data_IF_851691929300
#
_entry.id   IF_851691929300
#
_cell.length_a   1.000
_cell.length_b   1.000
_cell.length_c   1.000
_cell.angle_alpha   90.00
_cell.angle_beta   90.00
_cell.angle_gamma   90.00
#
_symmetry.space_group_name_H-M   'P 1'
#
loop_
_entity.id
_entity.type
_entity.pdbx_description
1 polymer ?
#
# COMPACT_ATOMS: atom_id res chain seq x y z
N UNK A 1 -6.85 -12.02 -36.22
CA UNK A 1 -7.23 -13.12 -35.52
C UNK A 1 -7.73 -12.96 -34.05
N UNK A 2 -7.33 -12.50 -33.05
CA UNK A 2 -7.89 -12.31 -31.97
C UNK A 2 -9.01 -11.55 -31.37
N UNK A 3 -9.30 -10.57 -32.49
CA UNK A 3 -10.76 -10.07 -32.06
C UNK A 3 -11.84 -11.02 -32.76
N UNK A 4 -11.49 -12.16 -34.18
CA UNK A 4 -12.52 -13.24 -34.35
C UNK A 4 -13.19 -14.37 -32.88
N UNK A 5 -12.02 -14.58 -32.58
CA UNK A 5 -11.46 -15.42 -31.28
C UNK A 5 -12.44 -15.00 -29.83
N UNK A 6 -13.07 -13.75 -29.68
CA UNK A 6 -13.35 -13.01 -28.91
C UNK A 6 -14.27 -12.69 -29.23
N UNK A 7 -14.80 -12.57 -30.85
CA UNK A 7 -16.25 -12.07 -31.18
C UNK A 7 -16.91 -13.41 -30.78
N UNK A 8 -16.14 -14.89 -31.19
CA UNK A 8 -16.92 -16.33 -31.18
C UNK A 8 -16.95 -17.20 -29.33
N UNK A 9 -16.47 -16.44 -28.47
CA UNK A 9 -16.34 -17.22 -27.08
C UNK A 9 -17.47 -15.90 -26.20
N UNK A 10 -17.20 -15.23 -26.66
CA UNK A 10 -17.39 -13.51 -25.88
C UNK A 10 -18.51 -12.80 -26.28
N UNK A 11 -19.16 -13.01 -27.91
CA UNK A 11 -20.37 -12.15 -28.03
C UNK A 11 -21.79 -12.43 -27.81
N UNK A 12 -21.66 -13.65 -27.47
CA UNK A 12 -22.95 -13.65 -27.01
C UNK A 12 -23.91 -13.37 -25.22
N UNK A 13 -22.48 -12.64 -24.67
CA UNK A 13 -22.78 -12.53 -23.40
C UNK A 13 -23.79 -11.45 -23.46
N UNK A 14 -24.80 -10.92 -22.97
CA UNK A 14 -25.94 -9.45 -22.96
C UNK A 14 -25.08 -8.41 -21.98
N UNK A 15 -25.30 -7.63 -22.25
CA UNK A 15 -24.63 -6.18 -21.36
C UNK A 15 -25.86 -6.29 -20.49
N UNK A 16 -24.26 -6.00 -18.78
CA UNK A 16 -25.61 -5.85 -18.12
C UNK A 16 -25.65 -4.15 -17.32
N UNK A 17 -26.72 -3.96 -16.69
CA UNK A 17 -27.11 -2.93 -16.62
C UNK A 17 -25.91 -1.47 -17.03
N UNK A 18 -26.21 -0.65 -17.14
CA UNK A 18 -25.62 0.49 -17.32
C UNK A 18 -25.38 1.11 -15.66
N UNK A 19 -23.94 0.71 -14.96
CA UNK A 19 -23.67 0.78 -13.76
C UNK A 19 -23.17 2.46 -13.80
N UNK A 20 -23.80 3.09 -13.29
CA UNK A 20 -23.69 4.84 -12.74
C UNK A 20 -22.20 4.75 -12.21
N UNK A 21 -21.36 5.38 -12.51
CA UNK A 21 -19.62 5.55 -11.34
C UNK A 21 -20.35 6.04 -10.84
N UNK A 22 -19.90 5.36 -9.70
CA UNK A 22 -20.23 6.25 -7.55
C UNK A 22 -19.02 7.32 -7.79
N UNK A 23 -19.57 8.34 -6.99
CA UNK A 23 -18.59 9.73 -6.77
C UNK A 23 -17.75 9.06 -5.72
N UNK A 24 -16.50 9.72 -5.89
CA UNK A 24 -15.20 9.76 -5.22
C UNK A 24 -15.41 9.76 -3.83
N UNK A 25 -15.45 8.88 -3.05
CA UNK A 25 -15.87 9.37 -1.42
C UNK A 25 -14.84 8.84 -0.62
N UNK A 26 -13.47 9.26 -0.69
CA UNK A 26 -12.72 9.22 0.32
C UNK A 26 -13.33 9.17 1.95
N UNK A 27 -13.32 8.71 2.60
CA UNK A 27 -13.87 8.67 3.99
C UNK A 27 -12.67 9.82 5.02
N UNK A 28 -12.90 10.66 5.61
CA UNK A 28 -12.27 11.57 5.89
C UNK A 28 -11.70 10.56 7.34
N UNK A 29 -10.24 10.37 7.53
CA UNK A 29 -9.98 10.35 9.30
C UNK A 29 -9.54 11.25 10.39
N UNK A 30 -10.88 11.94 11.28
CA UNK A 30 -10.45 12.49 12.05
C UNK A 30 -9.84 12.44 13.20
N UNK A 31 -9.66 11.21 13.61
CA UNK A 31 -9.09 10.54 14.61
C UNK A 31 -7.84 8.96 14.41
N UNK A 32 -6.42 9.52 15.52
CA UNK A 32 -5.65 8.47 15.41
C UNK A 32 -6.10 7.33 16.38
N UNK A 33 -6.42 6.23 15.09
CA UNK A 33 -6.72 4.81 15.94
C UNK A 33 -5.53 3.77 16.30
N UNK A 34 -4.98 3.08 16.97
CA UNK A 34 -4.38 2.33 17.18
C UNK A 34 -4.73 1.00 17.91
N UNK A 35 -4.29 -0.03 17.82
CA UNK A 35 -4.53 -1.56 17.82
C UNK A 35 -4.01 -2.04 18.28
N UNK A 36 -3.59 -2.77 19.28
CA UNK A 36 -2.41 -3.73 19.11
C UNK A 36 -3.19 -5.15 19.38
N UNK A 37 -2.68 -6.24 18.41
CA UNK A 37 -2.58 -7.71 18.65
C UNK A 37 -1.13 -8.61 19.28
N UNK A 38 -1.60 -9.53 19.83
CA UNK A 38 -0.74 -10.08 20.52
C UNK A 38 -0.38 -11.55 19.42
N UNK A 39 0.47 -12.03 18.57
CA UNK A 39 0.93 -13.53 18.02
C UNK A 39 1.93 -14.15 18.34
N UNK A 40 1.63 -15.14 18.31
CA UNK A 40 3.09 -15.68 18.69
C UNK A 40 4.15 -15.63 17.56
N UNK A 41 4.78 -14.45 16.88
CA UNK A 41 5.65 -14.16 15.88
C UNK A 41 7.29 -13.85 16.26
N UNK A 42 7.76 -14.03 16.37
CA UNK A 42 9.62 -13.57 16.74
C UNK A 42 9.67 -12.79 16.13
N UNK A 43 8.98 -12.20 15.04
CA UNK A 43 9.35 -10.60 14.48
C UNK A 43 7.93 -9.73 15.10
N UNK A 44 8.40 -8.27 15.75
CA UNK A 44 7.31 -7.92 15.66
C UNK A 44 7.09 -6.82 14.47
N UNK A 45 6.15 -6.65 13.98
CA UNK A 45 5.44 -5.84 13.25
C UNK A 45 4.61 -4.57 13.62
N UNK A 46 5.08 -3.28 12.91
CA UNK A 46 3.95 -2.30 13.12
C UNK A 46 3.84 -1.94 11.44
N UNK A 47 2.87 -1.82 11.37
CA UNK A 47 1.70 -1.56 10.43
C UNK A 47 1.39 -0.07 10.64
N UNK A 48 1.41 1.05 9.59
CA UNK A 48 0.45 2.26 9.53
C UNK A 48 -0.03 2.85 8.73
N UNK A 49 -1.49 2.98 8.56
CA UNK A 49 -1.70 3.26 7.39
C UNK A 49 -2.76 4.37 7.31
N UNK A 50 -2.71 5.19 6.44
CA UNK A 50 -3.24 6.69 5.60
C UNK A 50 -3.76 6.25 4.64
N UNK A 51 -5.13 7.41 4.79
CA UNK A 51 -5.64 7.34 3.60
C UNK A 51 -4.92 8.68 2.34
N UNK A 52 -5.27 7.80 1.28
CA UNK A 52 -4.33 8.41 -0.15
C UNK A 52 -5.39 8.85 -1.08
N UNK A 53 -5.03 9.85 -2.37
CA UNK A 53 -6.30 10.38 -3.37
C UNK A 53 -6.48 9.14 -4.42
N UNK A 54 -7.31 9.09 -5.23
CA UNK A 54 -8.08 8.10 -5.83
C UNK A 54 -6.71 7.79 -6.83
N UNK A 55 -6.98 6.46 -7.31
CA UNK A 55 -6.26 6.09 -8.34
C UNK A 55 -6.26 6.66 -9.48
N UNK A 56 -5.28 7.24 -10.36
CA UNK A 56 -5.48 7.57 -11.73
C UNK A 56 -4.90 9.26 -11.81
N UNK A 57 -5.09 9.38 -10.10
CA UNK A 57 -5.01 11.27 -10.08
C UNK A 57 -3.33 11.52 -10.17
N UNK A 58 -3.05 12.80 -10.91
CA UNK A 58 -1.95 12.96 -10.45
C UNK A 58 -1.16 13.30 -9.06
N UNK A 59 -1.84 13.42 -7.62
CA UNK A 59 -1.24 13.58 -6.73
C UNK A 59 -1.24 11.77 -6.01
N UNK A 60 -1.92 10.89 -6.81
CA UNK A 60 -1.58 9.31 -6.46
C UNK A 60 -0.31 8.85 -7.01
N UNK A 61 -0.14 9.97 -7.93
CA UNK A 61 1.59 9.47 -8.81
C UNK A 61 2.46 10.46 -8.11
N UNK A 62 1.98 10.94 -7.72
CA UNK A 62 3.37 11.95 -6.93
C UNK A 62 3.35 11.68 -5.29
N UNK A 63 2.46 10.81 -4.89
CA UNK A 63 2.70 9.71 -3.58
C UNK A 63 3.62 8.63 -4.24
N UNK A 64 3.02 7.96 -5.07
CA UNK A 64 3.61 6.82 -5.27
C UNK A 64 5.32 7.26 -5.52
N UNK A 65 5.91 8.18 -6.40
CA UNK A 65 6.94 8.75 -6.73
C UNK A 65 7.56 9.18 -5.18
N UNK A 66 7.37 9.78 -4.06
CA UNK A 66 7.87 10.50 -2.94
C UNK A 66 8.12 9.15 -2.75
N UNK A 67 7.11 7.85 -2.13
CA UNK A 67 7.45 6.85 -1.40
C UNK A 67 8.09 5.86 -2.03
N UNK A 68 8.59 6.17 -3.23
CA UNK A 68 9.95 5.24 -4.36
C UNK A 68 11.03 5.43 -3.92
N UNK A 69 10.98 7.26 -3.70
CA UNK A 69 12.42 8.35 -3.03
C UNK A 69 12.94 8.28 -1.62
N UNK A 70 11.02 7.79 -0.69
CA UNK A 70 12.04 7.14 0.96
C UNK A 70 12.28 6.19 1.05
N UNK A 71 11.46 4.55 -0.08
CA UNK A 71 11.41 3.74 0.88
C UNK A 71 13.01 2.68 0.25
N UNK A 72 12.48 3.17 -1.47
CA UNK A 72 13.78 2.11 -2.21
C UNK A 72 14.74 2.29 -2.40
N UNK A 73 15.35 1.00 -2.00
CA UNK A 73 17.13 0.70 -2.31
C UNK A 73 17.83 1.54 -0.75
N UNK A 74 19.18 0.58 -0.85
CA UNK A 74 19.89 0.79 0.02
C UNK A 74 20.17 2.28 0.43
N UNK A 75 20.05 3.19 -0.81
CA UNK A 75 20.33 4.63 -0.61
C UNK A 75 19.41 5.30 -0.18
N UNK A 76 18.32 4.85 0.20
CA UNK A 76 17.22 5.81 0.40
C UNK A 76 16.79 6.14 1.80
N UNK A 77 16.36 7.16 1.91
CA UNK A 77 16.46 8.51 3.14
C UNK A 77 15.71 7.54 4.71
N UNK A 78 14.92 7.04 4.63
CA UNK A 78 14.36 5.59 5.73
C UNK A 78 15.08 4.60 5.84
N UNK A 79 16.07 4.01 4.35
CA UNK A 79 16.82 2.70 4.98
C UNK A 79 17.62 3.57 5.70
N UNK A 80 18.63 4.58 5.30
CA UNK A 80 19.98 5.11 6.01
C UNK A 80 19.18 6.01 7.39
N UNK A 81 18.35 6.06 7.87
CA UNK A 81 17.65 6.63 9.20
C UNK A 81 17.50 5.53 10.25
N UNK A 82 16.82 4.61 9.60
CA UNK A 82 16.35 3.43 10.20
C UNK A 82 17.52 2.50 10.03
N UNK A 83 18.29 1.46 9.28
CA UNK A 83 19.05 0.87 9.11
C UNK A 83 20.26 0.76 9.55
N UNK A 84 20.88 1.89 9.72
CA UNK A 84 22.36 2.40 10.12
C UNK A 84 22.75 2.89 11.39
N UNK A 85 21.76 3.23 12.18
CA UNK A 85 21.88 4.10 13.42
C UNK A 85 20.88 3.07 14.57
N UNK A 86 19.82 2.06 13.78
CA UNK A 86 19.52 0.75 14.99
C UNK A 86 19.87 -0.17 13.56
N UNK A 87 20.53 -1.42 14.22
CA UNK A 87 20.49 -2.48 13.64
C UNK A 87 19.16 -3.23 13.46
N UNK A 88 17.67 -2.95 13.52
CA UNK A 88 16.63 -3.25 14.46
C UNK A 88 15.92 -3.34 13.19
N UNK A 89 15.90 -3.06 11.78
CA UNK A 89 14.71 -3.43 10.77
C UNK A 89 15.48 -4.19 9.71
N UNK A 90 14.70 -5.52 9.48
CA UNK A 90 15.00 -6.59 8.76
C UNK A 90 14.38 -6.09 6.90
N UNK A 91 12.93 -5.69 7.26
CA UNK A 91 12.53 -5.38 5.97
C UNK A 91 11.51 -3.46 6.38
N UNK A 92 11.81 -2.75 5.53
CA UNK A 92 11.31 -1.38 5.71
C UNK A 92 10.58 -1.15 4.51
N UNK A 93 9.03 -1.27 3.99
CA UNK A 93 7.99 -1.48 2.98
C UNK A 93 7.29 -0.53 3.13
N UNK A 94 6.85 0.59 1.68
CA UNK A 94 6.09 1.12 1.98
C UNK A 94 4.91 0.66 0.91
N UNK A 95 3.98 0.21 0.82
CA UNK A 95 3.39 -0.24 -0.39
C UNK A 95 1.82 0.53 -0.32
N UNK A 96 1.91 1.19 -1.48
CA UNK A 96 0.23 1.72 -1.87
C UNK A 96 -0.33 1.07 -2.57
N UNK A 97 -1.49 0.77 -1.89
CA UNK A 97 -2.40 -0.08 -2.17
C UNK A 97 -3.92 0.15 -2.76
N UNK A 98 -3.25 0.52 -3.96
CA UNK A 98 -4.68 0.87 -5.13
C UNK A 98 -6.14 0.68 -5.10
N UNK A 99 -6.15 -0.52 -4.50
CA UNK A 99 -7.22 -1.28 -4.53
C UNK A 99 -7.68 -0.83 -3.47
N UNK A 100 -7.84 0.06 -2.79
CA UNK A 100 -8.96 0.70 -1.14
C UNK A 100 -8.33 1.75 -0.95
N UNK A 101 -7.53 2.45 -1.81
CA UNK A 101 -7.61 4.29 -1.35
C UNK A 101 -6.78 4.26 0.02
N UNK A 102 -5.98 3.60 0.07
CA UNK A 102 -4.83 3.67 1.76
C UNK A 102 -3.48 3.30 1.45
N UNK A 103 -2.62 3.88 1.81
CA UNK A 103 -1.22 3.76 1.84
C UNK A 103 -0.73 2.99 3.47
N UNK A 104 0.19 2.25 3.25
CA UNK A 104 0.68 1.52 4.15
C UNK A 104 1.92 1.49 4.62
N UNK A 105 2.78 1.78 5.43
CA UNK A 105 4.22 1.38 5.72
C UNK A 105 4.34 0.23 7.00
N UNK A 106 5.21 -0.63 6.22
CA UNK A 106 5.53 -1.71 6.91
C UNK A 106 6.87 -1.60 7.58
N UNK A 107 6.98 -1.70 8.99
CA UNK A 107 8.61 -1.94 9.42
C UNK A 107 8.35 -3.42 10.02
N UNK A 108 9.54 -4.01 9.66
CA UNK A 108 9.45 -5.91 10.06
C UNK A 108 10.81 -5.22 11.09
N UNK A 109 10.63 -5.57 12.55
CA UNK A 109 11.59 -4.93 13.62
C UNK A 109 12.23 -6.36 14.31
N UNK A 110 12.86 -6.58 14.28
CA UNK A 110 13.95 -8.04 15.04
C UNK A 110 13.61 -7.24 16.54
N UNK A 111 13.65 -7.75 17.34
CA UNK A 111 13.43 -7.23 18.93
C UNK A 111 15.07 -8.53 18.90
N UNK A 112 15.78 -8.01 19.04
CA UNK A 112 16.98 -8.43 19.66
C UNK A 112 16.68 -7.76 21.22
N UNK A 113 16.20 -8.66 21.82
CA UNK A 113 15.81 -8.81 23.61
C UNK A 113 17.51 -7.99 23.87
N UNK A 114 16.38 -6.64 24.32
CA UNK A 114 17.08 -6.31 25.20
C UNK A 114 16.82 -7.06 26.46
N UNK A 115 18.09 -7.66 27.24
CA UNK A 115 18.33 -7.87 28.26
C UNK A 115 18.82 -6.23 29.44
#
# INVERSE_FOLDING_TARGET
EIFQRVKKYFGNIPSGPSLSRHEVNIAKRTEDTREYYEDRVTEPRVSMYWNVPEWGTREATMLDLASSILSTGKSSRLYKKIGVRRSDCHQCQFVHLRARDCGHVQCRRTRKARR
#
